data_IF_715799804037
#
_entry.id   IF_715799804037
#
_cell.length_a   1.000
_cell.length_b   1.000
_cell.length_c   1.000
_cell.angle_alpha   90.00
_cell.angle_beta   90.00
_cell.angle_gamma   90.00
#
_symmetry.space_group_name_H-M   'P 1'
#
loop_
_entity.id
_entity.type
_entity.pdbx_description
1 polymer ?
#
# COMPACT_ATOMS: atom_id res chain seq x y z
N UNK A 1 10.41 7.72 18.14
CA UNK A 1 9.08 8.65 18.14
C UNK A 1 8.27 7.77 17.80
N UNK A 2 6.81 6.88 18.19
CA UNK A 2 5.52 6.42 17.68
C UNK A 2 5.02 7.26 16.55
N UNK A 3 5.29 6.92 15.54
CA UNK A 3 4.51 7.50 14.41
C UNK A 3 3.10 8.14 14.96
N UNK A 4 2.22 7.51 15.66
CA UNK A 4 0.92 7.52 16.14
C UNK A 4 0.99 8.84 16.74
N UNK A 5 1.61 8.51 18.34
CA UNK A 5 1.87 9.72 19.12
C UNK A 5 2.34 11.46 18.37
N UNK A 6 2.60 11.18 17.58
CA UNK A 6 3.44 12.41 16.74
C UNK A 6 2.25 13.21 16.13
N UNK A 7 1.12 12.20 15.58
CA UNK A 7 0.04 13.16 14.97
C UNK A 7 -0.71 13.91 15.74
N UNK A 8 -1.33 12.71 17.06
CA UNK A 8 -1.83 13.32 18.26
C UNK A 8 -0.73 14.59 19.01
N UNK A 9 -0.03 14.79 19.31
CA UNK A 9 0.76 15.80 20.09
C UNK A 9 0.58 16.88 18.75
N UNK A 10 0.69 16.79 17.72
CA UNK A 10 0.51 17.80 16.94
C UNK A 10 -1.54 18.42 16.59
N UNK A 11 -2.07 17.22 17.16
CA UNK A 11 -3.45 17.70 17.05
C UNK A 11 -4.03 18.77 18.67
N UNK A 12 -3.20 18.01 19.38
CA UNK A 12 -3.48 18.45 20.92
C UNK A 12 -2.87 19.99 21.12
N UNK A 13 -1.71 20.25 20.64
CA UNK A 13 -0.69 21.31 20.41
C UNK A 13 -1.47 22.34 19.20
N UNK A 14 -2.26 22.03 18.43
CA UNK A 14 -2.91 22.98 17.62
C UNK A 14 -4.47 23.35 18.29
N UNK A 15 -4.56 22.18 19.19
CA UNK A 15 -6.56 22.44 20.19
C UNK A 15 -5.94 23.34 20.83
N UNK A 16 -4.56 23.75 21.80
CA UNK A 16 -4.90 24.20 23.13
C UNK A 16 -3.66 25.29 22.90
N UNK A 17 -3.37 25.59 21.44
CA UNK A 17 -2.29 26.58 21.23
C UNK A 17 -0.70 26.42 22.09
N UNK A 18 -0.61 25.78 22.46
CA UNK A 18 0.84 25.15 22.83
C UNK A 18 1.81 24.50 22.24
N UNK A 19 2.85 24.52 22.60
CA UNK A 19 3.73 23.43 21.88
C UNK A 19 3.91 22.57 23.16
N UNK A 20 3.08 21.06 23.16
CA UNK A 20 3.58 19.62 23.68
C UNK A 20 4.86 19.32 23.48
N UNK A 21 5.72 18.35 24.21
CA UNK A 21 6.91 17.58 24.08
C UNK A 21 6.56 16.02 23.02
N UNK A 22 7.08 15.70 22.72
CA UNK A 22 7.18 14.26 21.47
C UNK A 22 6.62 13.19 22.58
N UNK A 23 6.92 13.46 24.11
CA UNK A 23 6.88 12.28 24.35
C UNK A 23 5.88 12.42 25.99
N UNK A 24 4.83 13.68 25.49
CA UNK A 24 3.73 14.38 26.31
C UNK A 24 3.12 13.26 26.15
N UNK A 25 2.20 13.12 27.39
CA UNK A 25 0.90 11.67 27.78
C UNK A 25 0.02 12.57 28.33
N UNK A 26 -0.95 12.58 27.10
CA UNK A 26 -2.49 13.19 27.99
C UNK A 26 -3.24 11.99 28.46
N UNK A 27 -4.13 12.70 29.25
CA UNK A 27 -5.05 12.02 30.13
C UNK A 27 -6.68 11.79 30.00
N UNK A 28 -6.88 11.08 30.05
CA UNK A 28 -8.43 10.43 29.30
C UNK A 28 -9.48 11.11 29.35
N UNK A 29 -9.50 12.27 30.10
CA UNK A 29 -10.04 13.64 30.60
C UNK A 29 -10.05 14.75 29.23
N UNK A 30 -8.31 14.30 28.73
CA UNK A 30 -7.86 15.78 27.81
C UNK A 30 -8.54 14.99 26.71
N UNK A 31 -8.64 13.76 26.15
CA UNK A 31 -8.67 13.09 24.85
C UNK A 31 -10.12 12.95 24.83
N UNK A 32 -11.11 12.88 25.72
CA UNK A 32 -12.59 13.02 25.52
C UNK A 32 -13.27 14.63 25.42
N UNK A 33 -12.53 15.76 25.92
CA UNK A 33 -12.75 16.89 25.33
C UNK A 33 -12.06 17.46 23.70
N UNK A 34 -11.80 16.58 22.79
CA UNK A 34 -11.69 16.51 21.13
C UNK A 34 -12.43 16.32 20.91
N UNK A 35 -13.22 17.25 19.86
CA UNK A 35 -14.36 17.31 19.27
C UNK A 35 -14.15 17.23 17.72
N UNK A 36 -15.31 16.72 16.89
CA UNK A 36 -15.30 17.04 15.11
C UNK A 36 -14.66 18.35 14.62
N UNK A 37 -14.77 18.97 15.47
CA UNK A 37 -14.43 20.76 15.41
C UNK A 37 -13.07 21.44 15.10
N UNK A 38 -12.05 20.28 16.08
CA UNK A 38 -10.96 20.23 16.38
C UNK A 38 -10.11 19.86 15.23
N UNK A 39 -10.64 18.81 14.79
CA UNK A 39 -10.39 17.73 14.18
C UNK A 39 -10.67 18.18 12.90
N UNK A 40 -11.31 18.88 12.29
CA UNK A 40 -11.92 19.66 10.84
C UNK A 40 -11.04 20.51 10.98
N UNK A 41 -10.57 21.31 11.69
CA UNK A 41 -10.05 22.63 11.73
C UNK A 41 -8.58 22.53 11.41
N UNK A 42 -8.04 21.10 12.68
CA UNK A 42 -6.71 21.03 12.03
C UNK A 42 -6.72 20.26 11.26
N UNK A 43 -7.25 19.19 10.46
CA UNK A 43 -7.18 18.73 9.11
C UNK A 43 -7.43 20.13 8.07
N UNK A 44 -8.19 21.23 7.92
CA UNK A 44 -8.02 22.09 6.92
C UNK A 44 -6.76 23.03 7.39
N UNK A 45 -5.98 23.16 8.10
CA UNK A 45 -4.88 24.13 8.67
C UNK A 45 -3.74 22.86 7.78
N UNK A 46 -3.79 21.91 7.77
CA UNK A 46 -2.80 20.56 6.76
C UNK A 46 -2.85 20.61 5.57
N UNK A 47 -4.47 20.61 5.15
CA UNK A 47 -4.56 20.49 3.84
C UNK A 47 -5.12 21.61 3.06
N UNK A 48 -5.24 23.01 3.38
CA UNK A 48 -5.13 24.02 2.88
C UNK A 48 -4.54 25.17 3.16
N UNK A 49 -3.96 25.20 4.56
CA UNK A 49 -3.24 26.19 4.89
C UNK A 49 -3.82 26.83 5.86
N UNK A 50 -5.40 26.64 5.73
CA UNK A 50 -6.01 27.44 6.49
C UNK A 50 -7.19 26.84 7.40
N UNK A 51 -7.65 26.76 8.92
CA UNK A 51 -8.44 26.32 9.52
C UNK A 51 -9.76 26.17 9.17
N UNK A 52 -10.08 27.41 8.56
CA UNK A 52 -11.53 27.73 8.26
C UNK A 52 -11.65 28.30 7.17
N UNK A 53 -11.39 27.36 5.91
CA UNK A 53 -11.10 27.60 4.53
C UNK A 53 -12.24 28.18 3.84
N UNK A 54 -12.11 28.98 2.96
CA UNK A 54 -13.40 29.56 2.48
C UNK A 54 -13.87 27.99 1.40
N UNK A 55 -15.09 28.31 0.66
CA UNK A 55 -15.48 27.58 -0.49
C UNK A 55 -14.23 27.29 -1.85
N UNK A 56 -13.86 28.46 -2.10
CA UNK A 56 -12.48 28.36 -2.85
C UNK A 56 -11.43 27.92 -3.02
N UNK A 57 -11.10 28.09 -1.38
CA UNK A 57 -9.80 27.46 -1.01
C UNK A 57 -9.46 26.14 -1.76
N UNK A 58 -8.10 25.35 -2.23
CA UNK A 58 -7.87 24.64 -2.63
C UNK A 58 -7.37 23.80 -1.59
N UNK A 59 -7.44 22.35 -1.71
CA UNK A 59 -6.69 21.57 -0.43
C UNK A 59 -5.21 21.29 -1.36
N UNK A 60 -4.33 22.29 -1.73
CA UNK A 60 -3.11 22.19 -2.41
C UNK A 60 -2.05 21.68 -1.06
N UNK A 61 -1.96 21.30 0.52
CA UNK A 61 -0.90 21.27 0.81
C UNK A 61 -1.10 19.85 1.81
N UNK A 62 -1.82 18.87 1.56
CA UNK A 62 -1.34 17.61 2.15
C UNK A 62 -2.02 16.60 1.14
N UNK A 63 -1.78 15.59 1.30
CA UNK A 63 -2.90 14.82 0.60
C UNK A 63 -3.81 14.03 1.16
N UNK A 64 -5.33 13.47 0.57
CA UNK A 64 -5.68 12.69 2.08
C UNK A 64 -5.56 11.45 2.13
N UNK A 65 -4.44 10.75 1.97
CA UNK A 65 -3.89 9.41 2.28
C UNK A 65 -2.77 9.79 3.79
N UNK A 66 -2.43 10.82 4.00
CA UNK A 66 -1.76 11.43 4.77
C UNK A 66 -2.77 12.18 5.92
N UNK A 67 -3.54 12.46 5.66
CA UNK A 67 -5.28 13.04 6.49
C UNK A 67 -5.58 11.30 6.86
N UNK A 68 -5.32 10.61 5.81
CA UNK A 68 -6.56 9.36 6.51
C UNK A 68 -5.60 8.49 7.79
N UNK A 69 -4.35 8.36 7.47
CA UNK A 69 -3.20 8.30 8.35
C UNK A 69 -3.26 8.27 10.21
N UNK A 70 -3.14 9.97 9.45
CA UNK A 70 -3.86 10.96 11.08
C UNK A 70 -4.77 10.83 11.52
N UNK A 71 -5.72 10.32 10.72
CA UNK A 71 -6.73 10.29 11.42
C UNK A 71 -7.14 8.90 12.17
N UNK A 72 -6.61 7.71 11.60
CA UNK A 72 -6.20 6.33 12.45
C UNK A 72 -5.38 6.61 13.38
N UNK A 73 -4.23 7.43 13.23
CA UNK A 73 -3.50 7.46 14.60
C UNK A 73 -4.46 7.93 16.09
N UNK A 74 -5.04 9.29 15.45
CA UNK A 74 -5.72 9.76 16.22
C UNK A 74 -6.57 8.79 16.84
N UNK A 75 -7.56 8.10 15.98
CA UNK A 75 -8.39 7.26 16.41
C UNK A 75 -7.27 6.23 17.84
N UNK A 76 -6.52 6.08 17.57
CA UNK A 76 -6.33 4.24 18.53
C UNK A 76 -5.89 5.45 20.01
N UNK A 77 -6.00 6.27 20.25
CA UNK A 77 -5.92 7.16 21.69
C UNK A 77 -7.21 7.46 22.09
N UNK A 78 -8.15 7.33 21.06
CA UNK A 78 -9.59 8.06 21.67
C UNK A 78 -10.43 6.81 22.79
N UNK A 79 -11.06 7.09 23.76
CA UNK A 79 -11.08 6.42 24.71
C UNK A 79 -12.45 5.28 24.34
N UNK A 80 -13.22 5.30 23.13
CA UNK A 80 -14.02 5.40 22.94
C UNK A 80 -13.89 4.89 21.57
N UNK A 81 -12.77 4.04 21.30
CA UNK A 81 -12.54 3.70 19.41
C UNK A 81 -13.90 3.12 18.75
N UNK A 82 -14.55 2.25 19.55
CA UNK A 82 -15.89 1.61 18.46
C UNK A 82 -16.95 2.48 18.57
N UNK A 83 -16.98 3.51 19.73
CA UNK A 83 -18.50 4.18 19.52
C UNK A 83 -18.42 5.45 18.23
N UNK A 84 -19.34 5.19 17.46
CA UNK A 84 -19.77 5.98 16.45
C UNK A 84 -20.29 7.57 16.90
N UNK A 85 -19.88 8.20 16.28
CA UNK A 85 -20.14 9.95 16.72
C UNK A 85 -21.51 10.29 16.89
N UNK A 86 -22.18 10.51 17.88
CA UNK A 86 -23.24 11.39 17.94
C UNK A 86 -23.22 12.52 18.11
N UNK A 87 -24.09 13.25 17.03
CA UNK A 87 -24.14 14.69 16.95
C UNK A 87 -24.82 15.35 18.20
N UNK A 88 -25.82 15.02 18.54
CA UNK A 88 -27.04 15.02 19.34
C UNK A 88 -26.61 15.19 20.49
N UNK A 89 -25.81 14.13 21.90
CA UNK A 89 -24.90 14.21 22.82
C UNK A 89 -23.85 13.93 22.87
N UNK A 90 -22.70 14.90 21.66
CA UNK A 90 -21.74 15.40 21.53
C UNK A 90 -20.35 13.98 22.14
N UNK A 91 -20.93 12.72 22.07
CA UNK A 91 -20.26 11.71 22.88
C UNK A 91 -20.12 10.44 21.31
N UNK A 92 -19.14 9.64 21.77
CA UNK A 92 -18.58 8.70 20.89
C UNK A 92 -17.01 9.16 20.24
N UNK A 93 -16.29 8.63 19.11
CA UNK A 93 -15.03 8.71 18.44
C UNK A 93 -15.08 10.06 17.62
N UNK A 94 -14.36 11.58 18.06
CA UNK A 94 -14.62 12.54 17.10
C UNK A 94 -13.89 11.91 15.34
N UNK A 95 -13.12 11.12 15.41
CA UNK A 95 -12.86 10.97 14.20
C UNK A 95 -13.60 9.81 13.73
N UNK A 96 -14.41 9.36 13.94
CA UNK A 96 -15.74 8.61 13.17
C UNK A 96 -17.04 9.67 12.65
N UNK A 97 -16.39 10.82 12.93
CA UNK A 97 -18.20 12.01 12.74
C UNK A 97 -18.01 11.75 11.27
N UNK A 98 -19.19 12.20 10.53
CA UNK A 98 -19.58 12.13 9.23
C UNK A 98 -18.71 13.64 8.73
N UNK A 99 -18.39 14.92 9.40
CA UNK A 99 -17.79 15.96 8.97
C UNK A 99 -16.23 15.44 9.02
N UNK A 100 -15.80 15.13 9.69
CA UNK A 100 -14.06 14.49 9.18
C UNK A 100 -14.30 13.57 8.11
N UNK A 101 -15.16 12.52 7.81
CA UNK A 101 -15.01 11.84 6.49
C UNK A 101 -15.75 12.56 5.52
N UNK A 102 -16.41 13.61 5.84
CA UNK A 102 -16.55 14.67 4.28
C UNK A 102 -15.41 14.94 3.67
N UNK A 103 -14.57 15.80 5.07
CA UNK A 103 -13.46 16.51 4.57
C UNK A 103 -12.28 15.37 3.99
N UNK A 104 -12.51 14.64 4.39
CA UNK A 104 -11.34 14.13 3.73
C UNK A 104 -12.04 13.28 2.08
N UNK A 105 -13.13 13.02 2.13
CA UNK A 105 -13.97 12.75 0.82
C UNK A 105 -13.37 14.43 -0.18
N UNK A 106 -13.98 15.84 0.11
CA UNK A 106 -13.40 16.63 -0.34
C UNK A 106 -12.40 16.95 -0.65
N UNK A 107 -11.30 16.25 0.43
CA UNK A 107 -9.60 16.20 -0.17
C UNK A 107 -9.42 15.49 -1.69
N UNK A 108 -10.12 14.20 -1.38
CA UNK A 108 -9.74 12.76 -2.27
C UNK A 108 -10.64 13.54 -3.97
N UNK A 109 -11.16 14.48 -3.99
CA UNK A 109 -11.84 14.46 -4.94
C UNK A 109 -11.22 15.82 -5.71
N UNK A 110 -10.60 16.48 -4.94
CA UNK A 110 -9.76 17.68 -5.31
C UNK A 110 -8.61 17.29 -6.24
N UNK A 111 -7.88 16.24 -4.98
CA UNK A 111 -6.70 14.88 -5.77
C UNK A 111 -6.93 14.71 -7.23
N UNK A 112 -8.34 14.01 -7.89
CA UNK A 112 -8.87 12.99 -8.65
C UNK A 112 -8.78 14.01 -9.70
N UNK A 113 -9.40 15.46 -9.18
CA UNK A 113 -9.59 16.36 -10.40
C UNK A 113 -8.15 17.42 -11.20
N UNK A 114 -6.85 16.46 -10.47
CA UNK A 114 -5.74 17.48 -10.24
C UNK A 114 -5.86 18.84 -9.86
N UNK A 115 -6.84 19.04 -8.94
CA UNK A 115 -6.59 20.45 -8.38
C UNK A 115 -6.27 20.57 -6.57
N UNK A 116 -6.18 19.71 -6.23
CA UNK A 116 -5.23 18.73 -5.35
C UNK A 116 -3.74 18.48 -5.01
N UNK A 117 -3.11 18.55 -3.88
CA UNK A 117 -1.54 17.73 -4.37
C UNK A 117 -1.43 16.50 -4.75
N UNK A 118 -0.69 16.85 -6.32
CA UNK A 118 -0.46 15.42 -7.29
C UNK A 118 0.52 14.42 -6.65
N UNK A 119 0.01 13.32 -7.21
CA UNK A 119 0.28 11.98 -6.59
C UNK A 119 1.94 11.64 -6.49
N UNK A 120 2.93 11.32 -5.69
CA UNK A 120 3.84 10.16 -6.05
C UNK A 120 4.00 9.01 -5.90
N UNK A 121 2.99 8.50 -6.60
CA UNK A 121 2.65 7.20 -7.26
C UNK A 121 3.79 7.45 -8.73
N UNK A 122 4.70 6.49 -8.31
CA UNK A 122 6.19 5.46 -9.46
C UNK A 122 4.56 5.34 -10.88
N UNK A 123 4.96 6.23 -11.95
CA UNK A 123 4.61 5.53 -13.05
C UNK A 123 4.71 4.09 -12.82
N UNK A 124 3.94 3.07 -13.87
CA UNK A 124 4.60 1.56 -13.92
C UNK A 124 5.61 1.47 -14.80
N UNK A 125 6.09 0.50 -15.00
CA UNK A 125 7.23 -0.11 -15.43
C UNK A 125 6.81 -0.43 -17.02
N UNK A 126 7.87 -0.09 -17.98
CA UNK A 126 6.69 0.27 -19.52
C UNK A 126 7.89 -1.16 -19.75
N UNK A 127 7.46 -1.80 -20.92
CA UNK A 127 7.73 -2.80 -21.56
C UNK A 127 9.35 -2.82 -21.94
N UNK A 128 10.06 -1.92 -22.63
CA UNK A 128 11.31 -1.90 -22.92
C UNK A 128 12.14 -1.66 -21.43
N UNK A 129 11.88 -1.04 -20.18
CA UNK A 129 12.51 -0.99 -19.36
C UNK A 129 12.55 -2.32 -18.75
N UNK A 130 11.38 -3.21 -18.62
CA UNK A 130 11.75 -4.40 -18.67
C UNK A 130 12.55 -5.59 -19.33
N UNK A 131 12.13 -5.57 -20.44
CA UNK A 131 13.54 -6.15 -21.15
C UNK A 131 14.85 -5.60 -20.82
N UNK A 132 14.72 -4.06 -20.91
CA UNK A 132 16.66 -3.51 -20.53
C UNK A 132 16.71 -3.99 -18.78
N UNK A 133 15.83 -4.21 -18.11
CA UNK A 133 16.22 -5.28 -16.36
C UNK A 133 16.23 -6.45 -16.43
N UNK A 134 16.12 -7.33 -17.24
CA UNK A 134 16.14 -8.44 -17.62
C UNK A 134 17.49 -8.80 -18.18
N UNK A 135 17.99 -7.81 -19.52
CA UNK A 135 19.49 -7.65 -19.98
C UNK A 135 20.20 -7.72 -18.66
N UNK A 136 20.22 -6.67 -17.59
CA UNK A 136 20.95 -6.38 -16.52
C UNK A 136 21.43 -7.59 -15.65
N UNK A 137 20.37 -8.24 -15.57
CA UNK A 137 19.86 -9.63 -14.53
C UNK A 137 20.56 -10.66 -15.06
N UNK A 138 21.03 -10.61 -16.79
CA UNK A 138 21.28 -11.98 -17.07
C UNK A 138 23.20 -11.39 -17.25
N UNK A 139 22.83 -10.47 -17.61
CA UNK A 139 24.66 -10.09 -17.70
C UNK A 139 25.60 -10.04 -16.91
N UNK A 140 24.76 -10.12 -15.41
CA UNK A 140 25.55 -10.51 -14.21
C UNK A 140 26.63 -11.34 -14.32
N UNK A 141 27.85 -11.35 -14.06
CA UNK A 141 29.15 -12.02 -14.49
C UNK A 141 29.37 -13.33 -13.49
N UNK A 142 28.50 -13.42 -12.05
CA UNK A 142 28.45 -14.33 -11.14
C UNK A 142 26.70 -14.99 -11.31
N UNK A 143 26.90 -15.09 -12.37
CA UNK A 143 25.34 -16.19 -13.03
C UNK A 143 25.36 -17.30 -11.74
N UNK A 144 24.61 -17.26 -11.07
CA UNK A 144 24.13 -17.86 -9.95
C UNK A 144 22.86 -18.44 -9.99
N UNK A 145 22.66 -19.33 -8.40
CA UNK A 145 20.59 -19.50 -8.51
C UNK A 145 20.35 -18.42 -8.60
N UNK A 146 20.68 -17.27 -7.58
CA UNK A 146 20.11 -16.08 -7.29
C UNK A 146 19.71 -15.47 -8.64
N UNK A 147 20.54 -15.62 -9.68
CA UNK A 147 20.50 -14.58 -11.01
C UNK A 147 19.06 -15.43 -11.93
N UNK A 148 19.11 -16.52 -11.80
CA UNK A 148 18.17 -17.17 -12.80
C UNK A 148 16.89 -17.28 -11.74
N UNK A 149 16.54 -17.04 -10.13
CA UNK A 149 15.29 -16.80 -9.61
C UNK A 149 15.15 -15.74 -9.92
N UNK A 150 15.92 -14.60 -9.83
CA UNK A 150 15.34 -13.19 -10.42
C UNK A 150 14.98 -12.95 -12.02
N UNK A 151 15.37 -13.81 -13.04
CA UNK A 151 14.90 -14.13 -13.91
C UNK A 151 13.57 -14.62 -13.92
N UNK A 152 13.06 -15.76 -13.46
CA UNK A 152 12.21 -16.21 -13.26
C UNK A 152 11.39 -15.79 -12.36
N UNK A 153 11.35 -14.91 -11.30
CA UNK A 153 10.57 -14.05 -10.36
C UNK A 153 9.73 -12.62 -11.31
N UNK A 154 10.80 -12.19 -12.31
CA UNK A 154 10.74 -10.89 -12.83
C UNK A 154 10.01 -11.49 -13.68
N UNK A 155 9.97 -12.20 -14.88
CA UNK A 155 9.17 -13.01 -15.79
C UNK A 155 7.45 -13.30 -15.47
N UNK A 156 7.77 -13.89 -14.47
CA UNK A 156 6.11 -14.43 -14.01
C UNK A 156 5.55 -13.04 -13.17
N UNK A 157 6.19 -12.27 -12.85
CA UNK A 157 5.99 -10.75 -12.07
C UNK A 157 4.83 -10.05 -12.78
N UNK A 158 5.35 -10.07 -14.15
CA UNK A 158 5.51 -9.39 -15.36
C UNK A 158 4.17 -10.23 -15.77
N UNK A 159 4.10 -11.35 -16.12
CA UNK A 159 2.87 -12.35 -16.76
C UNK A 159 1.71 -12.42 -15.82
N UNK A 160 1.80 -12.35 -14.49
CA UNK A 160 0.34 -12.40 -13.91
C UNK A 160 -0.04 -10.88 -12.86
N UNK A 161 1.26 -9.98 -13.45
CA UNK A 161 1.05 -8.63 -12.77
C UNK A 161 1.09 -8.05 -11.44
N UNK A 162 1.54 -9.80 -10.86
CA UNK A 162 1.67 -9.24 -9.08
C UNK A 162 2.34 -8.10 -8.71
N UNK A 163 2.38 -8.01 -7.61
CA UNK A 163 3.53 -7.47 -6.14
C UNK A 163 4.88 -8.54 -6.19
N UNK A 164 5.85 -7.88 -6.27
CA UNK A 164 7.27 -8.40 -5.93
C UNK A 164 7.21 -9.17 -4.69
N UNK A 165 6.81 -8.60 -3.53
CA UNK A 165 6.46 -9.28 -2.49
C UNK A 165 5.57 -10.68 -2.41
N UNK A 166 4.47 -10.48 -2.97
CA UNK A 166 4.01 -11.86 -3.53
C UNK A 166 4.41 -13.23 -4.23
N UNK A 167 5.27 -12.85 -5.38
CA UNK A 167 6.19 -12.91 -6.17
C UNK A 167 6.89 -14.01 -4.94
N UNK A 168 7.67 -13.46 -3.83
CA UNK A 168 8.52 -13.75 -2.96
C UNK A 168 7.53 -15.19 -2.32
N UNK A 169 6.30 -15.07 -2.25
CA UNK A 169 5.74 -16.36 -1.45
C UNK A 169 5.10 -17.27 -2.54
N UNK A 170 4.99 -17.47 -3.75
CA UNK A 170 4.97 -18.57 -4.53
C UNK A 170 5.68 -19.75 -4.39
N UNK A 171 5.68 -20.63 -4.30
CA UNK A 171 5.59 -22.05 -4.20
C UNK A 171 5.38 -22.84 -5.13
N UNK A 172 5.70 -24.08 -5.23
CA UNK A 172 5.72 -25.25 -6.04
C UNK A 172 4.21 -25.73 -6.28
N UNK A 173 3.23 -25.63 -5.12
CA UNK A 173 1.78 -26.06 -5.03
C UNK A 173 1.24 -24.90 -5.39
N UNK A 174 1.69 -23.74 -5.57
CA UNK A 174 1.12 -22.96 -6.59
C UNK A 174 0.59 -23.35 -8.18
N UNK A 175 1.37 -23.88 -8.44
CA UNK A 175 1.56 -24.47 -10.23
C UNK A 175 0.69 -25.82 -10.05
N UNK A 176 -0.59 -25.77 -11.38
CA UNK A 176 -0.71 -26.89 -11.81
C UNK A 176 -0.76 -26.74 -13.12
N UNK A 177 -0.50 -28.01 -13.87
CA UNK A 177 -0.35 -28.56 -15.19
C UNK A 177 -2.14 -28.33 -15.58
N UNK A 178 -1.68 -27.41 -16.97
CA UNK A 178 -3.35 -27.24 -17.74
C UNK A 178 -3.80 -28.54 -18.56
N UNK A 179 -4.81 -29.04 -17.99
CA UNK A 179 -5.20 -30.32 -19.19
C UNK A 179 -5.66 -30.05 -20.64
N UNK A 180 -6.03 -28.58 -20.48
CA UNK A 180 -6.80 -28.27 -21.63
C UNK A 180 -6.07 -27.78 -22.64
N UNK A 181 -4.86 -27.14 -22.40
CA UNK A 181 -3.85 -26.46 -22.62
C UNK A 181 -2.45 -27.08 -22.03
N UNK A 182 -1.78 -28.26 -22.73
CA UNK A 182 -0.77 -28.65 -21.98
C UNK A 182 0.43 -28.15 -22.66
N UNK A 183 0.93 -26.88 -23.15
CA UNK A 183 1.89 -26.17 -23.23
C UNK A 183 1.78 -24.59 -22.55
N UNK A 184 0.50 -25.33 -21.26
CA UNK A 184 0.59 -23.93 -20.42
C UNK A 184 0.97 -24.45 -19.04
N UNK A 185 0.89 -23.40 -17.97
CA UNK A 185 0.04 -23.87 -16.60
C UNK A 185 -0.81 -23.33 -16.03
N UNK A 186 -1.33 -23.34 -14.87
CA UNK A 186 -2.39 -22.71 -14.02
C UNK A 186 -1.11 -22.03 -13.02
N UNK A 187 -1.47 -21.09 -12.53
CA UNK A 187 -0.63 -20.57 -11.51
C UNK A 187 -1.53 -19.76 -10.37
N UNK A 188 -1.65 -19.77 -8.85
CA UNK A 188 -2.65 -19.16 -8.48
C UNK A 188 -1.90 -18.44 -7.13
N UNK A 189 -1.58 -17.16 -7.31
CA UNK A 189 -0.98 -16.64 -5.88
C UNK A 189 -2.09 -16.98 -4.61
N UNK A 190 -1.62 -17.71 -3.89
CA UNK A 190 -2.47 -17.73 -2.35
C UNK A 190 -2.07 -16.49 -1.55
N UNK A 191 -0.79 -16.13 -1.44
CA UNK A 191 -0.41 -15.32 -0.52
C UNK A 191 -0.72 -13.84 -0.72
N UNK A 192 -1.05 -12.74 -0.55
CA UNK A 192 -0.81 -11.23 -1.05
C UNK A 192 -1.59 -10.41 0.12
N UNK A 193 -1.08 -9.15 0.61
CA UNK A 193 -1.77 -8.74 1.42
C UNK A 193 -3.09 -8.13 1.44
N UNK A 194 -4.12 -8.03 -0.14
CA UNK A 194 -5.14 -7.65 -0.41
C UNK A 194 -5.85 -8.78 -0.38
N UNK A 195 -5.50 -10.02 -0.47
CA UNK A 195 -6.39 -11.27 -0.65
C UNK A 195 -6.79 -11.82 0.78
N UNK A 196 -8.15 -11.83 0.90
CA UNK A 196 -8.76 -11.96 1.94
C UNK A 196 -9.74 -12.94 1.78
N UNK A 197 -10.34 -13.56 0.56
CA UNK A 197 -11.09 -14.43 0.38
C UNK A 197 -10.50 -15.07 -1.06
N UNK A 198 -10.41 -16.48 -1.42
CA UNK A 198 -10.17 -17.48 -2.52
C UNK A 198 -10.20 -16.76 -4.08
N UNK A 199 -11.48 -15.53 -3.73
CA UNK A 199 -11.82 -15.22 -5.71
C UNK A 199 -11.05 -14.15 -5.91
N UNK A 200 -10.31 -13.62 -4.57
CA UNK A 200 -9.60 -12.36 -4.75
C UNK A 200 -8.10 -12.40 -5.52
N UNK A 201 -7.90 -13.63 -5.57
CA UNK A 201 -6.52 -14.03 -6.44
C UNK A 201 -7.24 -15.31 -7.77
N UNK A 202 -7.94 -14.96 -8.24
CA UNK A 202 -8.97 -16.22 -9.28
C UNK A 202 -7.10 -17.09 -9.97
N UNK A 203 -7.16 -17.94 -10.15
CA UNK A 203 -6.21 -18.97 -11.32
C UNK A 203 -6.00 -18.32 -12.47
N UNK A 204 -4.59 -17.91 -13.01
CA UNK A 204 -3.99 -17.15 -14.05
C UNK A 204 -3.38 -18.43 -15.10
N UNK A 205 -3.45 -18.27 -16.33
CA UNK A 205 -2.51 -19.03 -17.32
C UNK A 205 -1.24 -18.95 -17.54
N UNK A 206 -0.28 -19.81 -17.20
CA UNK A 206 1.12 -19.00 -17.80
C UNK A 206 0.87 -19.49 -19.04
N UNK A 207 1.81 -18.53 -20.38
CA UNK A 207 1.98 -19.24 -21.33
C UNK A 207 3.50 -18.95 -21.78
N UNK A 208 3.98 -19.64 -22.38
CA UNK A 208 5.55 -19.37 -23.13
C UNK A 208 5.48 -18.62 -23.66
N UNK A 209 6.66 -17.20 -24.13
CA UNK A 209 7.04 -16.67 -25.20
C UNK A 209 7.73 -17.37 -26.60
N UNK A 210 7.53 -17.00 -27.35
CA UNK A 210 8.64 -17.11 -28.39
C UNK A 210 10.02 -16.11 -28.38
N UNK A 211 9.78 -15.11 -27.55
CA UNK A 211 11.07 -14.57 -27.39
C UNK A 211 11.41 -15.25 -26.01
N UNK A 212 12.59 -15.97 -26.13
CA UNK A 212 13.25 -16.68 -25.07
C UNK A 212 13.81 -15.11 -23.44
N UNK A 213 13.68 -14.52 -23.89
CA UNK A 213 14.48 -13.13 -23.17
C UNK A 213 13.06 -12.82 -22.26
N UNK A 214 11.83 -13.09 -22.76
CA UNK A 214 10.57 -12.90 -22.08
C UNK A 214 9.80 -13.92 -21.36
N UNK A 215 9.79 -15.35 -22.13
CA UNK A 215 9.46 -16.48 -22.20
C UNK A 215 9.40 -17.10 -20.47
N UNK A 216 8.21 -16.54 -19.67
CA UNK A 216 8.13 -17.00 -18.42
C UNK A 216 8.31 -18.73 -17.91
N UNK A 217 7.84 -19.40 -19.01
CA UNK A 217 7.73 -20.99 -18.84
C UNK A 217 9.85 -21.29 -18.72
N UNK A 218 10.15 -20.91 -20.32
CA UNK A 218 11.68 -20.86 -19.99
C UNK A 218 12.34 -20.95 -18.52
N UNK A 219 12.53 -19.49 -18.25
CA UNK A 219 13.06 -18.97 -17.00
C UNK A 219 12.36 -19.81 -15.92
N UNK A 220 11.20 -19.93 -15.80
CA UNK A 220 11.04 -21.10 -14.70
C UNK A 220 11.72 -22.35 -14.95
N UNK A 221 11.64 -23.27 -16.01
CA UNK A 221 12.69 -24.03 -16.31
C UNK A 221 14.03 -24.24 -16.24
N UNK A 222 14.42 -23.10 -16.18
CA UNK A 222 16.48 -23.22 -16.07
C UNK A 222 16.32 -22.85 -14.89
N UNK A 223 15.70 -21.89 -13.45
CA UNK A 223 15.70 -21.92 -12.47
C UNK A 223 15.26 -23.10 -11.84
N UNK A 224 14.35 -23.99 -12.04
CA UNK A 224 14.06 -24.97 -11.37
C UNK A 224 15.04 -26.53 -11.75
N UNK A 225 15.53 -25.98 -12.94
CA UNK A 225 16.76 -27.43 -13.27
C UNK A 225 17.88 -26.87 -12.34
N UNK A 226 18.40 -25.49 -12.09
CA UNK A 226 19.46 -25.23 -11.44
C UNK A 226 19.46 -25.09 -10.42
N UNK A 227 18.05 -25.21 -9.75
CA UNK A 227 17.91 -25.27 -8.26
C UNK A 227 18.16 -26.68 -7.76
N UNK A 228 17.54 -27.64 -8.82
CA UNK A 228 17.44 -29.05 -8.64
C UNK A 228 19.00 -29.33 -8.34
N UNK A 229 19.76 -29.08 -9.09
CA UNK A 229 21.50 -29.18 -9.16
C UNK A 229 22.10 -29.25 -7.74
N UNK A 230 21.65 -27.93 -7.19
CA UNK A 230 22.32 -27.30 -6.44
C UNK A 230 22.19 -27.84 -5.25
N UNK A 231 20.59 -29.06 -5.01
CA UNK A 231 20.19 -29.62 -3.62
C UNK A 231 21.07 -31.02 -3.94
N UNK A 232 21.13 -31.56 -5.16
CA UNK A 232 22.33 -32.38 -5.45
C UNK A 232 23.12 -32.96 -5.20
N UNK A 233 23.78 -31.47 -5.48
CA UNK A 233 25.33 -31.49 -4.99
C UNK A 233 26.23 -31.53 -3.29
N UNK A 234 25.20 -31.10 -2.37
CA UNK A 234 25.10 -30.85 -1.15
C UNK A 234 24.26 -32.33 -0.04
N UNK A 235 24.66 -33.37 -1.25
CA UNK A 235 24.67 -34.57 -0.89
C UNK A 235 25.55 -35.26 -1.02
#
# INVERSE_FOLDING_TARGET
MNRYKADLVKLMSFKDGISYPGDHVFMTEALLQITPSDLCRWMNKRASGDSEPSEDMKPVHTRSSTLEFAKKAISSFMPRVNATWDPVTAQGTPTRSDAVNKLIKKVKRFEVRREGVGSNARRPIEFDEFVNLLKLVRAEENQSGSTYMMSCVLTLQWHIMARVDDMMKLQFDNFSPNTQYPSSLHCQVRWSKNISEERDAPEQIIFGSLDPNVCTLLNLAIYIETSANVTRSNL
#
